data_IF_939259257094
#
_entry.id   IF_939259257094
#
_cell.length_a   1.000
_cell.length_b   1.000
_cell.length_c   1.000
_cell.angle_alpha   90.00
_cell.angle_beta   90.00
_cell.angle_gamma   90.00
#
_symmetry.space_group_name_H-M   'P 1'
#
loop_
_entity.id
_entity.type
_entity.pdbx_description
1 polymer ?
#
# COMPACT_ATOMS: atom_id res chain seq x y z
N UNK A 1 -8.04 16.38 -24.30
CA UNK A 1 -7.76 15.25 -23.98
C UNK A 1 -6.75 14.04 -23.69
N UNK A 2 -6.83 13.86 -22.73
CA UNK A 2 -5.53 13.05 -22.14
C UNK A 2 -5.09 11.82 -23.05
N UNK A 3 -4.06 12.01 -23.93
CA UNK A 3 -3.45 10.49 -24.97
C UNK A 3 -3.30 9.81 -24.06
N UNK A 4 -3.26 9.41 -22.82
CA UNK A 4 -3.19 8.34 -21.67
C UNK A 4 -3.59 8.36 -20.77
N UNK A 5 -5.20 8.54 -20.35
CA UNK A 5 -5.13 8.49 -18.90
C UNK A 5 -5.02 7.61 -17.93
N UNK A 6 -4.67 7.86 -16.40
CA UNK A 6 -4.26 6.65 -15.71
C UNK A 6 -5.43 6.22 -16.16
N UNK A 7 -5.09 4.73 -15.69
CA UNK A 7 -6.00 3.43 -15.86
C UNK A 7 -6.45 2.98 -14.38
N UNK A 8 -5.06 3.55 -13.44
CA UNK A 8 -5.81 2.57 -11.61
C UNK A 8 -5.05 4.06 -10.91
N UNK A 9 -5.44 4.17 -9.62
CA UNK A 9 -4.83 4.56 -8.52
C UNK A 9 -3.96 3.68 -7.75
N UNK A 10 -2.90 4.26 -7.19
CA UNK A 10 -2.03 3.32 -6.74
C UNK A 10 -1.74 4.26 -5.73
N UNK A 11 -2.02 3.29 -4.53
CA UNK A 11 -1.14 3.61 -3.20
C UNK A 11 0.05 2.91 -2.75
N UNK A 12 1.26 3.79 -2.48
CA UNK A 12 2.61 3.05 -2.33
C UNK A 12 2.89 3.46 -0.60
N UNK A 13 2.96 2.88 0.47
CA UNK A 13 3.53 1.89 1.31
C UNK A 13 5.52 2.34 1.40
N UNK A 14 5.73 3.37 2.38
CA UNK A 14 7.40 3.31 2.30
C UNK A 14 7.38 3.85 3.85
N UNK A 15 8.70 4.07 3.84
CA UNK A 15 9.20 4.20 5.29
C UNK A 15 10.47 5.69 5.15
N UNK A 16 9.80 6.84 4.51
CA UNK A 16 10.61 7.89 4.05
C UNK A 16 11.12 7.73 3.14
N UNK A 17 12.19 9.17 2.79
CA UNK A 17 13.22 9.41 1.93
C UNK A 17 14.40 8.73 1.84
N UNK A 18 15.12 8.62 3.57
CA UNK A 18 16.21 7.78 3.70
C UNK A 18 16.82 6.64 3.70
N UNK A 19 17.18 5.55 2.92
CA UNK A 19 17.56 4.32 3.45
C UNK A 19 17.61 3.88 4.55
N UNK A 20 16.78 3.01 5.09
CA UNK A 20 17.14 2.49 6.57
C UNK A 20 17.36 1.05 6.17
N UNK A 21 17.18 0.28 7.16
CA UNK A 21 17.87 -1.31 7.67
C UNK A 21 16.34 -1.98 7.31
N UNK A 22 17.08 -3.14 6.22
CA UNK A 22 15.61 -3.80 5.91
C UNK A 22 14.75 -4.38 7.09
N UNK A 23 13.36 -4.16 7.16
CA UNK A 23 13.15 -5.37 8.05
C UNK A 23 13.37 -6.93 7.70
N UNK A 24 13.46 -7.77 8.40
CA UNK A 24 13.65 -9.25 8.46
C UNK A 24 12.45 -10.27 7.70
N UNK A 25 11.34 -9.50 8.12
CA UNK A 25 10.04 -9.74 7.54
C UNK A 25 9.13 -8.57 6.92
N UNK A 26 8.15 -9.23 6.07
CA UNK A 26 7.30 -7.67 5.94
C UNK A 26 6.69 -7.12 7.20
N UNK A 27 6.38 -5.78 7.32
CA UNK A 27 5.87 -4.85 8.06
C UNK A 27 4.60 -5.54 8.60
N UNK A 28 3.95 -5.89 7.77
CA UNK A 28 2.24 -6.31 7.72
C UNK A 28 2.28 -7.65 7.41
N UNK A 29 2.01 -8.11 7.57
CA UNK A 29 1.94 -10.22 8.22
C UNK A 29 0.83 -10.28 7.75
N UNK A 30 -0.36 -9.59 7.76
CA UNK A 30 -2.30 -9.72 7.51
C UNK A 30 -2.24 -10.29 5.77
N UNK A 31 -3.13 -11.41 5.99
CA UNK A 31 -3.07 -12.25 4.36
C UNK A 31 -4.04 -11.44 3.61
N UNK A 32 -3.94 -10.15 3.88
CA UNK A 32 -4.96 -9.07 3.13
C UNK A 32 -3.91 -9.21 1.42
N UNK A 33 -4.91 -9.49 0.43
CA UNK A 33 -4.56 -9.70 -0.59
C UNK A 33 -4.05 -8.13 -1.75
N UNK A 34 -5.12 -7.16 -0.98
CA UNK A 34 -4.97 -5.96 -1.45
C UNK A 34 -3.00 -5.13 -1.66
N UNK A 35 -2.13 -5.89 -0.67
CA UNK A 35 -0.67 -5.65 -0.30
C UNK A 35 0.11 -6.32 -1.29
N UNK A 36 0.49 -5.85 -2.48
CA UNK A 36 1.75 -6.07 -3.50
C UNK A 36 2.81 -5.70 -2.51
N UNK A 37 3.37 -6.60 -2.00
CA UNK A 37 4.92 -6.16 -1.46
C UNK A 37 5.91 -5.96 -2.57
N UNK A 38 6.97 -5.32 -2.59
CA UNK A 38 8.31 -4.96 -3.25
C UNK A 38 9.24 -5.16 -3.02
N UNK A 39 9.25 -4.66 -1.57
CA UNK A 39 10.47 -5.31 -0.57
C UNK A 39 9.83 -5.47 0.60
N UNK A 40 10.56 -5.58 1.67
CA UNK A 40 9.54 -6.18 3.18
C UNK A 40 9.11 -4.66 4.17
N UNK A 41 9.73 -3.74 3.46
CA UNK A 41 9.46 -2.15 4.03
C UNK A 41 8.54 -1.71 2.95
N UNK A 42 8.21 -1.78 2.07
CA UNK A 42 7.50 -1.23 0.60
C UNK A 42 6.43 -2.35 0.04
N UNK A 43 5.38 -1.67 0.08
CA UNK A 43 4.02 -2.32 -0.63
C UNK A 43 2.94 -1.63 -1.36
N UNK A 44 2.58 -1.72 -2.32
CA UNK A 44 1.96 -0.83 -3.39
C UNK A 44 0.62 -1.48 -3.33
N UNK A 45 -0.64 -0.60 -3.07
CA UNK A 45 -2.21 -0.97 -3.41
C UNK A 45 -2.12 -0.37 -4.20
N UNK A 46 -3.20 -1.05 -5.48
CA UNK A 46 -3.80 -0.60 -6.48
C UNK A 46 -5.12 -1.09 -7.04
N UNK A 47 -5.63 0.27 -7.18
CA UNK A 47 -6.78 0.32 -7.44
C UNK A 47 -7.17 0.54 -8.71
N UNK A 48 -8.55 0.42 -9.68
CA UNK A 48 -8.74 0.52 -10.97
C UNK A 48 -9.32 2.13 -11.09
N UNK A 49 -10.30 1.96 -9.81
CA UNK A 49 -11.23 3.54 -9.32
C UNK A 49 -11.32 4.09 -8.21
N UNK A 50 -12.35 4.72 -8.11
CA UNK A 50 -12.40 5.12 -6.62
C UNK A 50 -13.33 4.75 -6.21
N UNK A 51 -14.28 3.85 -6.85
CA UNK A 51 -15.48 3.00 -6.63
C UNK A 51 -14.59 1.60 -5.44
N UNK A 52 -13.75 1.02 -6.17
CA UNK A 52 -12.75 0.28 -5.68
C UNK A 52 -12.08 0.48 -4.53
N UNK A 53 -11.71 1.72 -3.75
CA UNK A 53 -11.39 2.27 -2.68
C UNK A 53 -12.51 2.28 -1.78
N UNK A 54 -14.03 2.98 -2.20
CA UNK A 54 -14.45 2.76 -1.36
C UNK A 54 -15.15 1.70 -1.30
N UNK A 55 -15.58 0.68 -1.69
CA UNK A 55 -15.88 -0.90 -1.61
C UNK A 55 -14.77 -1.28 -0.57
N UNK A 56 -13.38 -1.28 -0.62
CA UNK A 56 -12.34 -1.75 0.26
C UNK A 56 -12.12 -1.00 1.13
N UNK A 57 -12.70 0.21 1.62
CA UNK A 57 -12.38 0.81 2.78
C UNK A 57 -12.04 0.37 4.07
N UNK A 58 -13.08 -0.51 4.56
CA UNK A 58 -12.55 -0.94 5.82
C UNK A 58 -11.42 -1.93 5.97
N UNK A 59 -10.98 -2.44 5.18
CA UNK A 59 -9.37 -3.27 4.84
C UNK A 59 -8.58 -2.37 4.22
N UNK A 60 -8.97 -1.05 3.40
CA UNK A 60 -7.68 -0.33 3.67
C UNK A 60 -7.50 0.43 4.44
N UNK A 61 -8.27 0.73 5.63
CA UNK A 61 -8.19 1.87 6.55
C UNK A 61 -7.33 0.81 7.35
N UNK A 62 -7.83 -0.82 8.12
CA UNK A 62 -7.19 -1.42 9.13
C UNK A 62 -5.53 -1.54 8.64
N UNK A 63 -5.20 -1.43 7.32
CA UNK A 63 -3.83 -1.63 6.45
C UNK A 63 -3.21 -0.12 6.72
N UNK A 64 -4.05 1.08 7.04
CA UNK A 64 -3.19 1.92 6.66
C UNK A 64 -2.80 2.25 8.34
N UNK A 65 -3.81 2.32 9.46
CA UNK A 65 -3.65 1.87 10.93
C UNK A 65 -2.65 0.98 11.06
N UNK A 66 -2.65 -0.33 10.83
CA UNK A 66 -1.51 -1.22 10.82
C UNK A 66 0.33 -0.92 10.48
N UNK A 67 0.27 -0.53 9.49
CA UNK A 67 1.10 0.54 9.09
C UNK A 67 2.04 1.43 9.81
N UNK A 68 0.42 2.50 10.00
CA UNK A 68 1.22 3.60 11.13
C UNK A 68 2.08 3.28 12.36
N UNK A 69 1.39 2.07 12.93
CA UNK A 69 2.06 1.39 13.86
C UNK A 69 2.82 0.59 14.28
N UNK A 70 3.52 -0.52 12.87
CA UNK A 70 4.00 -1.01 12.41
C UNK A 70 5.30 -0.67 12.13
N UNK A 71 6.01 0.40 11.19
CA UNK A 71 6.45 1.15 10.14
C UNK A 71 7.56 2.05 10.79
N UNK A 72 7.95 2.02 12.24
CA UNK A 72 8.60 2.63 12.54
C UNK A 72 10.08 2.14 12.27
#
# INVERSE_FOLDING_TARGET
>A
MKIQPPKQIQLIFHRGAKKQEQPKEKIIQSKSKLLLWKENDRAIVTFKNMSEIENGKTDLTSIVNEWILKAK
#
